data_IF_506833247847
#
_entry.id   IF_506833247847
#
_cell.length_a   1.000
_cell.length_b   1.000
_cell.length_c   1.000
_cell.angle_alpha   90.00
_cell.angle_beta   90.00
_cell.angle_gamma   90.00
#
_symmetry.space_group_name_H-M   'P 1'
#
loop_
_entity.id
_entity.type
_entity.pdbx_description
1 polymer ?
#
# COMPACT_ATOMS: atom_id res chain seq x y z
N UNK A 1 16.58 9.40 -1.08
CA UNK A 1 15.43 10.16 -1.59
C UNK A 1 15.83 10.75 -2.73
N UNK A 2 17.05 10.75 -2.66
CA UNK A 2 17.74 11.33 -4.46
C UNK A 2 17.61 10.44 -5.43
N UNK A 3 17.48 9.06 -5.16
CA UNK A 3 17.59 7.84 -6.25
C UNK A 3 15.96 7.80 -7.26
N UNK A 4 15.16 8.15 -6.39
CA UNK A 4 13.55 7.86 -6.89
C UNK A 4 12.70 9.24 -6.84
N UNK A 5 12.80 9.80 -7.60
CA UNK A 5 11.90 11.10 -7.71
C UNK A 5 10.74 10.97 -7.54
N UNK A 6 9.91 11.82 -7.00
CA UNK A 6 8.72 12.03 -6.33
C UNK A 6 8.41 11.25 -5.19
N UNK A 7 8.81 10.55 -4.50
CA UNK A 7 8.66 9.93 -3.19
C UNK A 7 8.11 10.74 -2.10
N UNK A 8 7.21 10.82 -1.67
CA UNK A 8 6.66 11.98 -0.50
C UNK A 8 7.19 11.39 0.80
N UNK A 9 6.50 9.97 0.93
CA UNK A 9 6.89 9.28 2.40
C UNK A 9 6.46 7.97 1.98
N UNK A 10 7.06 7.29 3.26
CA UNK A 10 6.68 5.40 3.49
C UNK A 10 6.55 5.36 4.43
N UNK A 11 5.83 4.45 4.98
CA UNK A 11 5.14 3.88 6.15
C UNK A 11 5.38 2.43 6.06
N UNK A 12 6.33 1.53 7.10
CA UNK A 12 5.67 -0.05 7.64
C UNK A 12 4.66 0.29 8.28
N UNK A 13 3.84 -1.19 7.35
CA UNK A 13 2.38 -1.27 7.95
C UNK A 13 2.65 -2.14 9.38
N UNK A 14 1.64 -2.23 10.48
CA UNK A 14 1.70 -3.11 11.59
C UNK A 14 1.36 -4.33 11.27
N UNK A 15 0.16 -4.26 10.02
CA UNK A 15 0.03 -5.82 9.79
C UNK A 15 1.12 -6.33 9.21
N UNK A 16 2.04 -6.02 8.03
CA UNK A 16 3.47 -6.31 7.84
C UNK A 16 4.79 -6.50 9.22
N UNK A 17 4.25 -7.09 10.01
CA UNK A 17 4.95 -6.91 11.05
C UNK A 17 6.23 -6.25 11.60
N UNK A 18 5.68 -5.14 11.52
CA UNK A 18 6.22 -3.34 11.02
C UNK A 18 7.79 -3.26 10.47
N UNK A 19 8.42 -4.62 9.76
CA UNK A 19 9.65 -4.70 8.71
C UNK A 19 9.35 -5.30 8.11
N UNK A 20 8.18 -6.08 7.14
CA UNK A 20 8.45 -7.12 6.21
C UNK A 20 7.56 -6.02 5.39
N UNK A 21 6.41 -5.70 5.04
CA UNK A 21 5.74 -4.54 4.41
C UNK A 21 5.91 -3.06 3.93
N UNK A 22 6.32 -2.50 3.64
CA UNK A 22 5.99 -1.01 3.46
C UNK A 22 4.96 -0.73 2.56
N UNK A 23 4.70 0.44 2.51
CA UNK A 23 3.99 1.45 2.09
C UNK A 23 4.22 2.96 1.54
N UNK A 24 4.95 2.88 0.36
CA UNK A 24 5.52 4.17 -0.60
C UNK A 24 4.26 5.22 -1.39
N UNK A 25 4.01 6.39 -0.45
CA UNK A 25 3.48 7.15 -1.30
C UNK A 25 4.53 8.22 -2.34
N UNK A 26 4.18 8.03 -3.96
CA UNK A 26 4.73 9.15 -4.61
C UNK A 26 3.81 10.04 -5.38
N UNK A 27 4.48 11.17 -5.82
CA UNK A 27 3.66 12.03 -7.17
C UNK A 27 4.42 11.48 -7.94
N UNK A 28 3.94 10.64 -8.81
CA UNK A 28 4.08 10.03 -10.05
C UNK A 28 4.00 11.47 -11.43
N UNK A 29 5.52 11.49 -11.86
CA UNK A 29 5.37 12.56 -13.09
C UNK A 29 6.00 11.62 -14.49
N UNK A 30 6.45 10.72 -14.33
CA UNK A 30 6.51 9.98 -15.33
C UNK A 30 5.91 8.28 -15.43
N UNK A 31 5.78 7.92 -16.67
CA UNK A 31 5.36 6.35 -16.43
C UNK A 31 6.75 5.40 -15.71
N UNK A 32 6.57 4.64 -15.01
CA UNK A 32 7.79 3.37 -14.49
C UNK A 32 8.43 3.99 -12.95
N UNK A 33 8.10 5.16 -12.72
CA UNK A 33 8.79 5.71 -11.47
C UNK A 33 7.56 4.75 -10.02
N UNK A 34 6.84 4.04 -9.88
CA UNK A 34 6.54 3.49 -9.16
C UNK A 34 7.04 2.15 -9.47
N UNK A 35 7.63 1.80 -10.49
CA UNK A 35 8.40 0.45 -10.62
C UNK A 35 10.03 1.00 -10.16
N UNK A 36 10.50 1.68 -9.90
CA UNK A 36 11.71 2.91 -9.53
C UNK A 36 11.40 2.56 -8.20
N UNK A 37 10.55 3.10 -7.50
CA UNK A 37 10.17 3.55 -5.92
C UNK A 37 10.08 1.70 -5.31
N UNK A 38 9.48 0.53 -6.12
CA UNK A 38 9.67 -0.60 -5.61
C UNK A 38 11.32 -1.29 -5.66
N UNK A 39 11.76 -0.97 -6.48
CA UNK A 39 13.20 -1.53 -6.56
C UNK A 39 14.67 -1.00 -5.77
N UNK A 40 13.86 0.10 -5.95
CA UNK A 40 15.10 1.11 -4.37
C UNK A 40 14.27 1.13 -2.86
N UNK A 41 13.22 0.49 -2.54
CA UNK A 41 12.70 0.39 -1.56
C UNK A 41 13.09 -1.26 -0.88
N UNK A 42 13.66 -1.73 -1.54
CA UNK A 42 14.08 -3.55 -1.59
C UNK A 42 15.35 -3.44 -1.78
N UNK A 43 16.31 -2.50 -2.10
CA UNK A 43 17.87 -2.49 -2.25
C UNK A 43 18.32 -1.62 -1.13
N UNK A 44 17.14 -0.49 -0.59
CA UNK A 44 17.38 -0.07 0.78
C UNK A 44 17.15 -0.53 1.72
N UNK A 45 16.28 -1.44 1.98
CA UNK A 45 15.85 -2.52 3.40
C UNK A 45 15.71 -3.79 3.07
N UNK A 46 16.97 -4.04 2.99
CA UNK A 46 16.86 -5.95 2.27
C UNK A 46 15.89 -7.05 3.28
N UNK A 47 15.63 -6.28 4.55
CA UNK A 47 14.11 -7.02 5.57
C UNK A 47 12.62 -7.03 4.35
N UNK A 48 12.75 -6.10 3.44
CA UNK A 48 11.48 -5.85 3.20
C UNK A 48 10.73 -7.19 2.37
N UNK A 49 10.09 -7.89 2.43
CA UNK A 49 9.49 -9.00 1.68
C UNK A 49 8.01 -8.28 0.91
N UNK A 50 7.28 -7.48 1.12
CA UNK A 50 6.30 -6.58 0.43
C UNK A 50 6.83 -5.00 0.01
N UNK A 51 6.49 -4.81 -1.18
CA UNK A 51 6.27 -3.10 -1.23
C UNK A 51 5.13 -2.68 -1.64
N UNK A 52 4.42 -1.97 -1.69
CA UNK A 52 2.98 -1.42 -2.30
C UNK A 52 3.47 0.10 -2.44
N UNK A 53 3.44 0.47 -4.07
CA UNK A 53 3.49 2.10 -4.10
C UNK A 53 2.10 2.40 -4.54
N UNK A 54 1.88 3.42 -4.41
CA UNK A 54 0.10 4.18 -4.13
C UNK A 54 0.50 5.55 -4.43
N UNK A 55 -0.15 5.90 -5.32
CA UNK A 55 -0.41 7.63 -5.18
C UNK A 55 -0.09 8.61 -4.12
N UNK A 56 -0.16 9.81 -4.33
CA UNK A 56 -0.30 10.84 -3.16
C UNK A 56 -1.52 11.43 -2.48
N UNK A 57 -2.77 10.73 -3.35
CA UNK A 57 -4.01 11.16 -2.79
C UNK A 57 -4.73 9.81 -1.92
N UNK A 58 -3.60 9.06 -1.49
CA UNK A 58 -3.78 7.63 -0.59
C UNK A 58 -3.09 7.87 0.95
N UNK A 59 -4.06 8.19 1.63
CA UNK A 59 -3.80 7.73 3.12
C UNK A 59 -2.71 6.59 3.51
N UNK A 60 -1.76 6.77 3.44
CA UNK A 60 -0.74 5.28 3.47
C UNK A 60 -0.38 4.63 4.94
N UNK A 61 -1.07 5.19 5.82
CA UNK A 61 -1.10 4.99 7.20
C UNK A 61 -3.42 4.55 7.59
N UNK A 62 -3.88 4.52 6.38
CA UNK A 62 -4.84 4.04 6.77
C UNK A 62 -4.98 2.88 5.54
N UNK A 63 -5.12 1.56 6.49
CA UNK A 63 -4.79 0.01 5.52
C UNK A 63 -5.77 0.40 4.98
N UNK A 64 -7.22 0.66 4.71
CA UNK A 64 -8.76 0.38 4.05
C UNK A 64 -8.12 1.46 2.59
N UNK A 65 -7.64 2.57 2.99
CA UNK A 65 -6.92 3.65 1.79
C UNK A 65 -6.51 2.68 1.15
N UNK A 66 -5.00 2.06 1.17
CA UNK A 66 -3.76 1.66 0.90
C UNK A 66 -4.71 0.62 0.35
N UNK A 67 -5.84 -0.41 0.57
CA UNK A 67 -6.45 -1.77 -0.13
C UNK A 67 -7.21 -0.79 -0.88
N UNK A 68 -7.99 -0.11 -0.89
CA UNK A 68 -8.75 0.44 -1.74
C UNK A 68 -7.73 0.41 -3.27
N UNK A 69 -6.79 1.07 -2.63
CA UNK A 69 -5.65 1.80 -4.13
C UNK A 69 -5.24 0.39 -4.73
N UNK A 70 -4.81 -1.14 -4.28
CA UNK A 70 -5.04 -2.11 -4.76
C UNK A 70 -5.79 -2.69 -5.54
N UNK A 71 -7.21 -2.37 -4.70
CA UNK A 71 -8.17 -3.25 -5.46
C UNK A 71 -8.54 -2.20 -6.72
N UNK A 72 -8.50 -1.23 -6.67
CA UNK A 72 -9.09 0.11 -7.92
C UNK A 72 -8.37 -0.13 -8.84
N UNK A 73 -6.80 0.37 -8.98
CA UNK A 73 -5.78 0.99 -9.44
C UNK A 73 -4.73 -0.44 -10.06
N UNK A 74 -4.59 -1.22 -9.25
CA UNK A 74 -3.18 -2.36 -9.25
C UNK A 74 -3.95 -3.21 -10.77
N UNK A 75 -3.45 -2.92 -11.66
CA UNK A 75 -2.95 -4.31 -12.88
C UNK A 75 -1.85 -5.08 -12.91
N UNK A 76 -2.60 -6.60 -12.23
CA UNK A 76 -2.24 -7.48 -12.10
C UNK A 76 -0.85 -7.66 -13.03
N UNK A 77 -0.98 -7.51 -14.27
CA UNK A 77 -0.26 -8.01 -15.62
C UNK A 77 0.67 -7.38 -15.30
N UNK A 78 1.11 -5.72 -15.03
CA UNK A 78 2.28 -5.02 -15.12
C UNK A 78 2.46 -4.40 -13.82
N UNK A 79 1.62 -4.26 -12.44
CA UNK A 79 1.51 -3.86 -11.56
C UNK A 79 2.39 -5.06 -10.60
N UNK A 80 2.30 -5.78 -10.66
CA UNK A 80 3.27 -7.30 -9.62
C UNK A 80 4.69 -7.24 -10.52
N UNK A 81 5.15 -6.90 -9.08
CA UNK A 81 7.16 -7.26 -9.52
C UNK A 81 7.24 -8.54 -8.37
N UNK A 82 7.90 -9.58 -9.03
CA UNK A 82 8.49 -10.19 -8.19
C UNK A 82 9.52 -10.67 -8.54
N UNK A 83 10.62 -10.61 -7.17
CA UNK A 83 12.33 -10.71 -7.23
C UNK A 83 12.36 -12.01 -6.29
N UNK A 84 13.18 -13.29 -7.44
CA UNK A 84 13.18 -14.48 -7.02
C UNK A 84 14.77 -14.33 -6.55
N UNK A 85 14.85 -15.49 -5.76
CA UNK A 85 16.39 -16.01 -5.16
C UNK A 85 17.14 -14.80 -4.60
N UNK A 86 16.51 -13.38 -3.43
CA UNK A 86 17.02 -12.59 -3.27
C UNK A 86 16.87 -12.61 -1.47
N UNK A 87 18.01 -12.10 -1.09
CA UNK A 87 18.63 -12.04 0.39
C UNK A 87 17.23 -11.14 0.93
N UNK A 88 16.82 -11.92 1.98
CA UNK A 88 15.66 -11.42 3.22
C UNK A 88 16.06 -11.66 4.24
N UNK A 89 14.70 -11.58 5.56
CA UNK A 89 15.66 -11.97 6.81
C UNK A 89 15.08 -13.17 7.42
N UNK A 90 16.05 -13.93 8.10
CA UNK A 90 16.11 -14.87 8.65
C UNK A 90 14.70 -15.18 9.51
N UNK A 91 14.12 -14.34 10.12
CA UNK A 91 12.73 -15.03 11.14
C UNK A 91 11.59 -15.16 10.09
N UNK A 92 11.57 -14.70 8.90
CA UNK A 92 10.70 -15.31 8.01
C UNK A 92 10.60 -17.02 7.58
N UNK A 93 9.49 -17.70 7.89
CA UNK A 93 9.94 -18.52 7.38
C UNK A 93 10.02 -19.19 5.74
N UNK A 94 9.78 -18.32 5.39
CA UNK A 94 9.58 -18.46 3.60
C UNK A 94 11.03 -17.38 3.48
N UNK A 95 11.76 -17.30 4.44
CA UNK A 95 13.08 -16.97 3.64
C UNK A 95 14.63 -18.05 4.35
N UNK A 96 14.31 -19.28 4.12
CA UNK A 96 15.12 -20.57 4.75
C UNK A 96 16.43 -20.13 4.30
N UNK A 97 17.47 -20.14 5.28
CA UNK A 97 19.19 -19.82 4.34
C UNK A 97 19.08 -18.19 4.28
N UNK A 98 17.89 -17.13 4.87
CA UNK A 98 17.94 -15.76 4.29
C UNK A 98 17.57 -16.03 3.06
N UNK A 99 17.65 -17.07 2.14
CA UNK A 99 16.97 -16.69 0.60
C UNK A 99 15.49 -17.17 0.19
N UNK A 100 15.08 -16.16 -0.05
CA UNK A 100 13.91 -16.24 -0.60
C UNK A 100 13.08 -15.10 -1.59
N UNK A 101 11.69 -14.89 -1.92
CA UNK A 101 11.52 -13.79 -3.09
C UNK A 101 10.37 -12.80 -2.12
N UNK A 102 10.62 -11.51 -2.79
CA UNK A 102 10.03 -10.35 -2.38
C UNK A 102 8.94 -10.28 -3.61
N UNK A 103 7.85 -9.46 -3.23
CA UNK A 103 6.86 -9.00 -4.13
C UNK A 103 6.44 -7.68 -3.96
N UNK A 104 6.15 -6.96 -4.83
CA UNK A 104 6.05 -5.19 -5.11
C UNK A 104 4.67 -5.33 -5.61
N UNK A 105 4.10 -4.40 -5.36
CA UNK A 105 2.54 -4.21 -5.95
C UNK A 105 2.64 -2.35 -6.51
N UNK A 106 2.37 -1.87 -7.71
CA UNK A 106 2.34 -0.84 -8.38
C UNK A 106 0.89 -0.62 -8.46
N UNK A 107 -0.20 0.17 -6.84
CA UNK A 107 -1.24 0.75 -6.85
C UNK A 107 -1.44 1.72 -7.40
N UNK A 108 -0.34 2.47 -8.18
CA UNK A 108 -0.40 3.84 -8.93
C UNK A 108 -1.54 4.01 -9.83
N UNK A 109 -2.20 5.02 -10.02
CA UNK A 109 -2.78 5.70 -11.68
C UNK A 109 -2.32 4.93 -12.59
N UNK A 110 -2.60 4.72 -13.53
CA UNK A 110 -1.62 5.09 -14.84
C UNK A 110 -1.54 6.47 -15.61
N UNK A 111 -0.01 5.83 -16.12
CA UNK A 111 0.31 7.45 -16.32
C UNK A 111 0.47 7.50 -17.74
N UNK A 112 -0.17 8.87 -18.58
CA UNK A 112 -0.52 9.90 -18.07
C UNK A 112 -1.83 9.25 -17.38
N UNK A 113 -2.32 10.65 -16.12
CA UNK A 113 -3.24 10.45 -15.60
C UNK A 113 -4.58 10.64 -16.38
N UNK A 114 -5.87 9.39 -16.06
CA UNK A 114 -7.03 9.92 -16.48
C UNK A 114 -8.06 10.20 -15.20
N UNK A 115 -9.00 10.31 -15.95
CA UNK A 115 -9.90 10.92 -14.71
C UNK A 115 -10.89 9.47 -13.97
N UNK A 116 -11.03 8.47 -14.67
CA UNK A 116 -11.43 6.92 -14.47
C UNK A 116 -10.73 7.16 -12.90
N UNK A 117 -9.37 6.80 -12.76
CA UNK A 117 -8.96 6.79 -11.39
C UNK A 117 -9.00 7.67 -10.35
N UNK A 118 -9.98 8.78 -10.58
CA UNK A 118 -10.11 9.57 -9.49
C UNK A 118 -11.48 8.75 -8.62
N UNK A 119 -10.99 9.06 -7.35
CA UNK A 119 -11.45 8.46 -5.99
C UNK A 119 -12.82 9.07 -6.12
N UNK A 120 -13.99 8.90 -5.74
CA UNK A 120 -15.69 9.28 -6.01
C UNK A 120 -15.40 10.10 -4.20
N UNK A 121 -15.59 10.87 -4.13
CA UNK A 121 -15.71 11.21 -2.33
C UNK A 121 -17.08 11.65 -2.58
N UNK A 122 -18.32 11.12 -1.92
CA UNK A 122 -19.13 11.41 -1.31
C UNK A 122 -19.49 12.09 -0.26
N UNK A 123 -19.59 13.60 -0.20
CA UNK A 123 -20.29 14.51 1.11
C UNK A 123 -20.70 13.42 2.25
N UNK A 124 -20.39 13.42 3.26
CA UNK A 124 -21.23 12.30 4.29
C UNK A 124 -22.65 12.93 4.34
N UNK A 125 -23.61 12.18 4.30
CA UNK A 125 -25.00 12.91 4.97
C UNK A 125 -24.64 13.74 6.03
N UNK A 126 -25.17 14.68 6.48
CA UNK A 126 -25.55 15.53 7.64
C UNK A 126 -27.04 14.43 7.79
N UNK A 127 -26.16 13.96 9.06
CA UNK A 127 -27.17 13.36 10.27
C UNK A 127 -28.08 14.52 11.23
N UNK A 128 -27.33 15.91 10.91
CA UNK A 128 -28.36 16.82 11.50
C UNK A 128 -29.73 16.63 11.74
N UNK A 129 -30.71 16.65 12.47
CA UNK A 129 -32.09 16.38 12.39
C UNK A 129 -32.32 15.09 12.16
N UNK A 130 -31.75 14.56 11.82
CA UNK A 130 -32.45 12.45 11.66
C UNK A 130 -32.55 12.56 13.44
N UNK A 131 -33.61 12.44 13.91
CA UNK A 131 -34.33 11.47 15.36
C UNK A 131 -34.09 10.25 14.87
N UNK A 132 -32.79 9.42 14.79
CA UNK A 132 -32.26 7.78 14.89
C UNK A 132 -32.66 7.50 16.43
N UNK A 133 -33.81 6.83 16.50
CA UNK A 133 -33.68 6.14 17.58
C UNK A 133 -32.78 4.64 17.44
N UNK A 134 -31.75 4.70 17.97
CA UNK A 134 -30.72 3.64 17.97
C UNK A 134 -31.01 2.61 19.30
N UNK A 135 -31.57 1.30 18.78
CA UNK A 135 -31.95 0.36 19.93
C UNK A 135 -30.10 0.17 20.60
N UNK A 136 -30.20 0.59 21.96
CA UNK A 136 -29.28 -0.06 22.49
C UNK A 136 -29.23 -1.78 22.81
N UNK A 137 -27.66 -1.88 22.26
CA UNK A 137 -27.14 -2.96 21.82
C UNK A 137 -26.72 -3.67 22.92
N UNK A 138 -27.24 -4.77 23.47
CA UNK A 138 -26.72 -5.01 24.68
C UNK A 138 -25.92 -6.13 24.63
N UNK A 139 -24.62 -5.65 24.33
CA UNK A 139 -23.68 -6.73 24.31
C UNK A 139 -23.15 -7.73 25.33
N UNK A 140 -23.29 -8.99 25.10
CA UNK A 140 -23.34 -10.07 26.19
C UNK A 140 -21.91 -10.19 27.12
N UNK A 141 -21.71 -10.09 28.26
CA UNK A 141 -20.70 -10.04 28.90
C UNK A 141 -20.04 -11.57 28.42
N UNK A 142 -18.85 -11.65 28.08
CA UNK A 142 -18.29 -12.48 27.52
C UNK A 142 -17.63 -13.11 28.77
N UNK A 143 -18.11 -14.03 29.61
CA UNK A 143 -17.41 -14.85 30.40
C UNK A 143 -15.99 -15.93 30.17
#
# INVERSE_FOLDING_TARGET
>A
QKQVPGVKDVYFSHGGCGFYHAVVQIAQKRAGWAKQALMAAFAAFPPLKMVTVVDDDVDIRNPGDVEWAMATRLDPKRGILVIENVFGHGLNPTFPDYLGSKVGFDATRPFPHTPNFTRARVKPASLDGLDIDVPEIKVPEIR
#
